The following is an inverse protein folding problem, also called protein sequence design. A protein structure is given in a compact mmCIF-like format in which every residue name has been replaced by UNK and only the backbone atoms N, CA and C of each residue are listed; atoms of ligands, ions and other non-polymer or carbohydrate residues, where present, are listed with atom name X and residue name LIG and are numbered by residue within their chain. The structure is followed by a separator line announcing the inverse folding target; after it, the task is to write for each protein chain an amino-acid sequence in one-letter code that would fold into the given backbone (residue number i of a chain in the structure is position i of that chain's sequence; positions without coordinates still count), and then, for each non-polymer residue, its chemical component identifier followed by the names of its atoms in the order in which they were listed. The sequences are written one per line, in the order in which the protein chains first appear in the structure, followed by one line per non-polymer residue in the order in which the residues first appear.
data_IF_592338830632
#
_entry.id   IF_592338830632
#
_cell.length_a   1.000
_cell.length_b   1.000
_cell.length_c   1.000
_cell.angle_alpha   90.00
_cell.angle_beta   90.00
_cell.angle_gamma   90.00
#
_symmetry.space_group_name_H-M   'P 1'
#
loop_
_entity.id
_entity.type
_entity.pdbx_description
1 polymer ?
#
# COMPACT_ATOMS: atom_id res chain seq x y z
N UNK A 1 13.39 11.99 17.14
CA UNK A 1 12.85 12.91 15.36
C UNK A 1 11.07 12.58 15.62
N UNK A 2 10.29 13.53 15.76
CA UNK A 2 9.09 13.74 15.73
C UNK A 2 8.62 13.90 14.27
N UNK A 3 8.44 12.83 13.87
CA UNK A 3 7.88 13.19 12.08
C UNK A 3 6.51 13.89 12.06
N UNK A 4 6.82 15.04 11.61
CA UNK A 4 5.37 15.70 11.62
C UNK A 4 4.62 15.39 10.43
N UNK A 5 3.18 15.07 10.77
CA UNK A 5 2.69 14.47 10.15
C UNK A 5 1.89 15.13 8.79
N UNK A 6 2.38 15.74 7.73
CA UNK A 6 2.42 16.50 7.04
C UNK A 6 0.61 16.61 6.32
N UNK A 7 -0.33 17.13 6.78
CA UNK A 7 -1.63 17.23 6.61
C UNK A 7 -1.84 17.90 5.42
N UNK A 8 -1.02 18.38 4.53
CA UNK A 8 -1.07 18.56 3.29
C UNK A 8 -0.89 17.95 2.20
N UNK A 9 -0.18 16.76 2.67
CA UNK A 9 -0.46 15.31 1.51
C UNK A 9 -1.80 14.70 1.61
N UNK A 10 -2.52 15.46 0.95
CA UNK A 10 -3.85 14.86 0.59
C UNK A 10 -3.63 13.37 -0.21
N UNK A 11 -4.03 12.49 0.21
CA UNK A 11 -5.13 11.38 -0.82
C UNK A 11 -4.73 11.61 -1.92
N UNK A 12 -3.79 11.51 -2.84
CA UNK A 12 -3.70 11.18 -4.42
C UNK A 12 -4.65 9.59 -4.97
N UNK A 13 -5.78 10.25 -5.95
CA UNK A 13 -5.65 9.03 -6.88
C UNK A 13 -4.75 7.38 -7.07
N UNK A 14 -4.91 6.83 -6.49
CA UNK A 14 -4.33 5.06 -5.74
C UNK A 14 -2.94 5.55 -4.51
N UNK A 15 -2.58 6.30 -4.14
CA UNK A 15 -2.26 6.41 -2.84
C UNK A 15 -2.78 5.13 -1.75
N UNK A 16 -1.59 4.98 -0.85
CA UNK A 16 -2.26 3.73 0.06
C UNK A 16 -1.68 4.60 1.56
N UNK A 17 -2.52 4.01 2.39
CA UNK A 17 -1.77 5.17 3.77
C UNK A 17 -0.54 4.29 4.28
N UNK A 18 0.30 4.49 4.63
CA UNK A 18 1.59 3.49 5.26
C UNK A 18 1.47 4.01 7.02
N UNK A 19 1.37 3.17 7.66
CA UNK A 19 1.36 3.20 8.98
C UNK A 19 2.28 3.35 10.01
N UNK A 20 3.45 3.08 8.86
CA UNK A 20 5.02 2.89 8.97
C UNK A 20 5.33 4.22 9.26
N UNK A 21 5.17 4.79 8.11
CA UNK A 21 5.25 6.46 8.03
C UNK A 21 4.40 7.52 8.27
N UNK A 22 3.21 6.90 8.57
CA UNK A 22 2.30 7.79 8.87
C UNK A 22 1.97 8.72 8.17
N UNK A 23 2.04 8.52 6.37
CA UNK A 23 1.91 9.54 5.22
C UNK A 23 1.00 8.48 4.64
N UNK A 24 0.27 9.24 3.72
CA UNK A 24 0.12 8.66 1.82
C UNK A 24 1.19 8.57 1.00
N UNK A 25 1.13 7.43 0.66
CA UNK A 25 2.62 7.17 0.25
C UNK A 25 1.74 6.55 -1.87
N UNK A 26 2.45 6.95 -2.85
CA UNK A 26 2.47 5.76 -4.08
C UNK A 26 3.22 4.61 -3.56
N UNK A 27 2.53 3.32 -3.29
CA UNK A 27 3.28 2.09 -3.03
C UNK A 27 3.90 1.93 -4.70
N UNK A 28 5.09 1.49 -4.49
CA UNK A 28 5.39 1.01 -5.97
C UNK A 28 5.48 -0.47 -5.72
N UNK A 29 4.92 -0.76 -7.31
CA UNK A 29 5.40 -2.12 -7.50
C UNK A 29 6.59 -3.02 -7.70
N UNK A 30 6.83 -3.71 -6.65
CA UNK A 30 8.68 -4.44 -6.59
C UNK A 30 8.53 -5.15 -7.67
N UNK A 31 9.69 -5.41 -8.88
CA UNK A 31 9.73 -6.65 -9.76
C UNK A 31 10.48 -7.65 -9.25
N UNK A 32 10.28 -7.75 -7.60
CA UNK A 32 11.12 -9.11 -7.17
C UNK A 32 9.92 -10.14 -7.02
N UNK A 33 9.00 -9.42 -6.33
CA UNK A 33 7.48 -10.05 -5.51
C UNK A 33 6.52 -9.84 -5.92
N UNK A 34 6.35 -8.56 -7.02
CA UNK A 34 5.12 -8.04 -7.77
C UNK A 34 4.52 -7.57 -6.75
N UNK A 35 4.33 -7.40 -5.97
CA UNK A 35 3.49 -6.62 -4.39
C UNK A 35 3.96 -5.23 -4.27
N UNK A 36 3.16 -4.43 -3.98
CA UNK A 36 3.31 -2.84 -4.32
C UNK A 36 4.25 -2.89 -2.72
N UNK A 37 4.99 -1.62 -2.99
CA UNK A 37 5.69 -1.42 -1.29
C UNK A 37 5.90 0.40 -1.32
N UNK A 38 5.87 0.74 0.10
CA UNK A 38 6.10 2.04 0.33
C UNK A 38 7.42 2.05 0.12
N UNK A 39 8.36 3.18 -0.57
CA UNK A 39 9.62 3.59 -1.06
C UNK A 39 10.15 4.06 -0.36
N UNK A 40 9.60 4.03 0.88
CA UNK A 40 10.52 4.87 1.80
C UNK A 40 11.09 4.06 3.12
N UNK A 41 9.82 2.96 3.57
CA UNK A 41 9.52 2.24 4.73
C UNK A 41 9.90 0.67 4.22
N UNK A 42 9.65 0.56 2.73
CA UNK A 42 9.62 -0.64 2.07
C UNK A 42 8.77 -1.72 2.55
N UNK A 43 7.42 -1.61 3.59
CA UNK A 43 6.41 -2.06 3.80
C UNK A 43 5.47 -2.14 2.63
N UNK A 44 4.81 -3.62 2.22
CA UNK A 44 4.45 -4.06 1.31
C UNK A 44 2.90 -3.91 1.53
N UNK A 45 2.08 -3.14 0.10
CA UNK A 45 0.36 -3.54 0.70
C UNK A 45 -0.48 -4.78 1.09
N UNK A 46 0.59 -6.01 1.24
CA UNK A 46 0.39 -7.09 1.40
C UNK A 46 0.44 -7.23 3.02
N UNK A 47 0.89 -6.25 4.10
CA UNK A 47 1.25 -6.09 4.92
C UNK A 47 -0.10 -5.87 6.22
N UNK A 48 -0.31 -6.63 7.36
CA UNK A 48 -1.81 -6.66 8.25
C UNK A 48 -2.08 -5.19 8.48
N UNK A 49 -1.33 -4.35 8.75
CA UNK A 49 -1.73 -2.93 9.07
C UNK A 49 -1.66 -2.00 8.06
N UNK A 50 -1.14 -2.57 6.87
CA UNK A 50 -2.01 -1.68 5.25
C UNK A 50 -2.86 -2.08 4.90
N UNK A 51 -2.88 -3.34 4.89
CA UNK A 51 -4.29 -4.00 4.25
C UNK A 51 -5.73 -3.17 5.09
N UNK A 52 -5.05 -3.51 6.38
CA UNK A 52 -6.38 -3.23 7.55
C UNK A 52 -7.00 -1.94 7.40
N UNK A 53 -5.97 -0.84 7.64
CA UNK A 53 -6.17 0.70 7.21
C UNK A 53 -6.76 1.20 6.01
N UNK A 54 -6.50 0.28 4.84
CA UNK A 54 -5.82 0.48 2.99
C UNK A 54 -7.46 -0.33 3.13
N UNK A 55 -8.57 -0.77 3.44
CA UNK A 55 -9.36 -2.09 3.49
C UNK A 55 -9.18 -2.73 1.97
N UNK A 56 -7.64 -3.15 1.90
CA UNK A 56 -7.34 -4.61 1.08
C UNK A 56 -7.53 -5.66 1.46
N UNK A 57 -8.81 -6.14 2.34
CA UNK A 57 -9.12 -7.66 2.17
C UNK A 57 -9.48 -8.33 1.10
N UNK A 58 -10.63 -7.48 0.94
CA UNK A 58 -11.40 -7.94 -0.31
C UNK A 58 -11.02 -8.18 -1.76
N UNK A 59 -9.85 -7.48 -1.83
CA UNK A 59 -9.25 -8.10 -3.32
C UNK A 59 -8.18 -9.22 -3.73
N UNK A 60 -8.62 -10.80 -3.12
CA UNK A 60 -7.93 -11.55 -3.29
C UNK A 60 -9.00 -11.91 -4.84
N UNK A 61 -8.73 -11.20 -5.83
CA UNK A 61 -8.80 -12.01 -7.24
C UNK A 61 -8.91 -13.52 -7.36
N UNK A 62 -10.40 -13.89 -6.92
CA UNK A 62 -10.44 -15.08 -8.12
C UNK A 62 -10.16 -14.89 -9.37
N UNK A 63 -9.06 -14.96 -9.84
CA UNK A 63 -9.12 -14.78 -11.13
C UNK A 63 -9.81 -16.32 -12.04
N UNK A 64 -11.10 -16.10 -12.39
CA UNK A 64 -11.54 -17.45 -13.36
C UNK A 64 -10.20 -17.98 -13.47
N UNK A 65 -9.85 -19.05 -13.35
CA UNK A 65 -8.42 -19.58 -14.68
C UNK A 65 -8.93 -19.61 -15.72
N UNK A 66 -8.78 -18.92 -16.54
CA UNK A 66 -9.01 -18.53 -18.07
C UNK A 66 -8.56 -20.23 -18.37
N UNK A 67 -10.04 -20.97 -18.81
CA UNK A 67 -9.16 -22.48 -19.79
C UNK A 67 -9.09 -21.89 -21.00
N UNK A 68 -7.53 -21.58 -21.70
CA UNK A 68 -7.53 -21.81 -22.73
C UNK A 68 -7.41 -23.04 -23.18
#
# INVERSE_FOLDING_TARGET
MIKFIDPAKKKRKGDLWCPYCGEWRNFKKDNWTGYKRCPDCGMSDHDFHVKTINHLWGNVGIKPRERR
#
